data_IF_593773443418
#
_entry.id   IF_593773443418
#
_cell.length_a   1.000
_cell.length_b   1.000
_cell.length_c   1.000
_cell.angle_alpha   90.00
_cell.angle_beta   90.00
_cell.angle_gamma   90.00
#
_symmetry.space_group_name_H-M   'P 1'
#
loop_
_entity.id
_entity.type
_entity.pdbx_description
1 polymer ?
#
# COMPACT_ATOMS: atom_id res chain seq x y z
N UNK A 1 14.10 -1.34 -17.32
CA UNK A 1 15.44 -1.72 -17.19
C UNK A 1 15.72 -2.90 -16.01
N UNK A 2 15.73 -4.18 -16.24
CA UNK A 2 15.92 -5.54 -15.37
C UNK A 2 17.54 -5.97 -15.26
N UNK A 3 18.14 -5.98 -14.37
CA UNK A 3 19.41 -6.30 -14.31
C UNK A 3 19.36 -7.72 -12.89
N UNK A 4 19.59 -8.72 -13.91
CA UNK A 4 20.23 -10.50 -12.65
C UNK A 4 21.24 -10.52 -12.27
N UNK A 5 21.41 -9.80 -10.91
CA UNK A 5 22.59 -10.00 -10.32
C UNK A 5 22.57 -11.52 -9.39
N UNK A 6 23.09 -12.56 -10.01
CA UNK A 6 23.02 -13.75 -8.71
C UNK A 6 21.27 -14.47 -8.21
N UNK A 7 20.92 -14.13 -7.39
CA UNK A 7 19.75 -13.89 -6.30
C UNK A 7 18.92 -13.15 -6.21
N UNK A 8 19.81 -11.60 -6.64
CA UNK A 8 18.90 -10.19 -6.94
C UNK A 8 18.43 -9.71 -7.80
N UNK A 9 17.11 -9.57 -8.06
CA UNK A 9 16.32 -8.71 -9.36
C UNK A 9 16.49 -7.30 -9.07
N UNK A 10 17.32 -6.52 -9.91
CA UNK A 10 17.30 -5.20 -9.46
C UNK A 10 16.05 -4.33 -11.02
N UNK A 11 15.08 -3.93 -10.55
CA UNK A 11 14.33 -3.29 -11.18
C UNK A 11 14.56 -1.57 -11.35
N UNK A 12 14.72 -0.75 -12.70
CA UNK A 12 15.04 -0.08 -12.46
C UNK A 12 13.72 1.04 -13.65
N UNK A 13 12.91 1.78 -13.28
CA UNK A 13 12.02 2.55 -14.37
C UNK A 13 11.49 3.91 -14.16
N UNK A 14 10.74 4.80 -14.79
CA UNK A 14 10.55 5.81 -14.38
C UNK A 14 9.90 6.69 -13.25
N UNK A 15 9.52 5.62 -12.46
CA UNK A 15 9.06 6.01 -10.92
C UNK A 15 9.81 5.90 -9.61
N UNK A 16 11.01 5.35 -9.85
CA UNK A 16 11.83 4.65 -8.88
C UNK A 16 12.86 2.81 -9.73
N UNK A 17 13.66 3.02 -8.54
CA UNK A 17 14.45 1.63 -8.35
C UNK A 17 14.41 0.61 -7.33
N UNK A 18 13.28 -0.75 -7.51
CA UNK A 18 13.51 -1.61 -6.96
C UNK A 18 14.20 -3.23 -6.36
N UNK A 19 14.85 -3.08 -5.63
CA UNK A 19 15.23 -5.21 -5.46
C UNK A 19 14.53 -5.69 -4.73
N UNK A 20 14.55 -6.93 -5.23
CA UNK A 20 14.13 -8.11 -5.00
C UNK A 20 15.18 -9.11 -4.93
N UNK A 21 15.03 -10.14 -3.45
CA UNK A 21 16.18 -11.42 -2.92
C UNK A 21 14.88 -12.33 -3.72
N UNK A 22 15.41 -13.39 -4.49
CA UNK A 22 14.95 -14.41 -5.34
C UNK A 22 15.60 -15.70 -4.19
N UNK A 23 14.31 -16.38 -3.90
CA UNK A 23 14.24 -18.15 -3.60
C UNK A 23 15.62 -18.56 -4.29
N UNK A 24 16.20 -19.66 -3.82
CA UNK A 24 17.30 -20.73 -4.01
C UNK A 24 16.77 -21.39 -5.18
N UNK A 25 15.67 -21.87 -5.03
CA UNK A 25 14.27 -22.81 -5.53
C UNK A 25 14.17 -22.44 -6.91
N UNK A 26 14.22 -21.39 -7.26
CA UNK A 26 13.91 -21.09 -8.53
C UNK A 26 14.39 -19.93 -9.27
N UNK A 27 14.52 -20.57 -10.72
CA UNK A 27 15.30 -20.10 -11.70
C UNK A 27 14.19 -19.34 -12.58
N UNK A 28 14.79 -18.19 -13.47
CA UNK A 28 14.33 -17.46 -14.34
C UNK A 28 15.39 -17.20 -15.43
N UNK A 29 14.43 -17.16 -16.56
CA UNK A 29 14.46 -17.37 -17.87
C UNK A 29 14.03 -15.94 -18.30
N UNK A 30 14.73 -15.05 -18.91
CA UNK A 30 14.66 -13.52 -19.75
C UNK A 30 14.28 -14.08 -21.43
N UNK A 31 13.34 -13.84 -22.40
CA UNK A 31 13.50 -14.25 -23.66
C UNK A 31 12.52 -12.98 -23.74
N UNK A 32 12.88 -12.07 -24.95
CA UNK A 32 11.87 -11.13 -25.75
C UNK A 32 11.14 -10.18 -25.04
N UNK A 33 11.45 -9.45 -23.91
CA UNK A 33 11.03 -9.20 -22.87
C UNK A 33 9.79 -9.65 -21.66
N UNK A 34 10.11 -11.05 -21.77
CA UNK A 34 9.31 -11.64 -20.96
C UNK A 34 10.25 -12.38 -20.48
N UNK A 35 9.83 -12.60 -18.29
CA UNK A 35 10.85 -13.29 -17.30
C UNK A 35 9.73 -14.38 -17.32
N UNK A 36 10.18 -15.43 -17.27
CA UNK A 36 9.40 -16.74 -17.03
C UNK A 36 10.44 -17.67 -15.65
N UNK A 37 8.98 -17.68 -15.04
CA UNK A 37 9.85 -18.24 -13.24
C UNK A 37 9.59 -19.89 -14.11
N UNK A 38 10.81 -20.35 -13.52
CA UNK A 38 11.18 -21.65 -13.47
C UNK A 38 11.29 -22.79 -12.09
N UNK A 39 10.79 -23.20 -11.47
CA UNK A 39 11.03 -24.27 -10.80
C UNK A 39 10.77 -26.06 -11.03
N UNK A 40 12.23 -27.01 -9.99
CA UNK A 40 12.31 -27.87 -10.50
C UNK A 40 11.74 -28.88 -9.80
N UNK A 41 10.87 -28.63 -8.34
CA UNK A 41 9.95 -29.48 -7.75
C UNK A 41 8.89 -29.35 -7.81
N UNK A 42 7.81 -30.22 -7.43
CA UNK A 42 6.58 -29.62 -7.52
C UNK A 42 6.11 -29.07 -5.88
N UNK A 43 7.26 -29.01 -5.04
CA UNK A 43 6.89 -28.54 -3.80
C UNK A 43 6.88 -26.75 -3.94
N UNK A 44 8.14 -26.41 -5.10
CA UNK A 44 8.57 -25.05 -5.21
C UNK A 44 7.07 -24.36 -6.02
N UNK A 45 6.35 -24.81 -6.48
CA UNK A 45 5.11 -24.72 -7.52
C UNK A 45 4.18 -23.37 -6.66
N UNK A 46 3.73 -23.62 -5.16
CA UNK A 46 3.58 -22.19 -4.71
C UNK A 46 4.52 -21.29 -4.74
N UNK A 47 5.66 -21.30 -4.24
CA UNK A 47 7.00 -20.49 -4.28
C UNK A 47 6.85 -19.68 -5.26
N UNK A 48 7.24 -20.58 -6.67
CA UNK A 48 7.31 -19.64 -7.87
C UNK A 48 5.80 -19.26 -7.94
N UNK A 49 4.79 -19.22 -7.97
CA UNK A 49 3.24 -18.72 -7.89
C UNK A 49 3.94 -17.19 -7.30
N UNK A 50 4.54 -17.39 -5.91
CA UNK A 50 4.39 -15.82 -5.09
C UNK A 50 6.00 -14.96 -5.83
N UNK A 51 6.65 -15.78 -5.86
CA UNK A 51 7.61 -15.24 -7.07
C UNK A 51 7.41 -14.02 -7.93
N UNK A 52 6.60 -14.92 -8.81
CA UNK A 52 6.22 -14.25 -9.99
C UNK A 52 5.32 -12.82 -9.75
N UNK A 53 4.30 -13.21 -8.93
CA UNK A 53 3.78 -11.94 -8.36
C UNK A 53 4.31 -10.72 -8.01
N UNK A 54 5.51 -11.16 -7.36
CA UNK A 54 6.66 -10.11 -6.82
C UNK A 54 6.95 -9.28 -7.83
N UNK A 55 7.45 -10.17 -8.60
CA UNK A 55 8.26 -9.33 -9.85
C UNK A 55 7.27 -8.60 -10.43
N UNK A 56 6.22 -9.36 -10.94
CA UNK A 56 5.34 -8.47 -11.20
C UNK A 56 4.72 -7.39 -11.19
N UNK A 57 4.61 -7.43 -9.39
CA UNK A 57 4.37 -6.53 -8.61
C UNK A 57 5.83 -5.09 -8.93
N UNK A 58 6.79 -5.31 -8.90
CA UNK A 58 8.00 -4.27 -9.20
C UNK A 58 7.75 -4.12 -10.05
N UNK A 59 7.26 -4.50 -11.25
CA UNK A 59 7.44 -4.24 -12.71
C UNK A 59 6.64 -3.02 -13.09
N UNK A 60 5.22 -3.46 -12.04
CA UNK A 60 4.05 -2.05 -12.36
C UNK A 60 4.88 -1.07 -11.57
N UNK A 61 5.54 -1.40 -10.41
CA UNK A 61 5.81 -0.19 -9.33
C UNK A 61 6.79 0.55 -9.95
N UNK A 62 7.89 -0.11 -11.01
CA UNK A 62 8.82 1.31 -11.53
C UNK A 62 8.14 1.51 -12.67
N UNK A 63 7.44 1.05 -13.44
CA UNK A 63 6.95 1.80 -14.41
C UNK A 63 5.73 2.89 -14.33
N UNK A 64 4.77 2.49 -13.80
CA UNK A 64 3.42 3.17 -13.32
C UNK A 64 3.26 3.53 -11.84
N UNK A 65 3.93 3.63 -11.13
CA UNK A 65 3.67 3.29 -9.46
C UNK A 65 2.58 3.13 -8.90
N UNK A 66 1.89 2.97 -7.89
CA UNK A 66 1.03 2.77 -6.85
C UNK A 66 0.46 3.87 -6.26
N UNK A 67 -0.91 3.88 -6.53
CA UNK A 67 -1.20 5.05 -5.77
C UNK A 67 -2.58 4.37 -4.76
N UNK A 68 -2.66 4.99 -3.50
CA UNK A 68 -3.69 4.71 -2.42
C UNK A 68 -4.27 6.08 -1.94
N UNK A 69 -5.76 6.25 -2.37
CA UNK A 69 -6.39 7.13 -1.69
C UNK A 69 -6.85 7.02 -0.25
N UNK A 70 -6.26 7.94 0.44
CA UNK A 70 -6.99 7.95 2.01
C UNK A 70 -7.99 9.10 2.20
N UNK A 71 -9.37 8.30 2.47
CA UNK A 71 -10.33 9.54 3.06
C UNK A 71 -10.49 9.14 4.49
N UNK A 72 -10.66 10.69 5.01
CA UNK A 72 -11.05 10.43 6.69
C UNK A 72 -12.47 11.07 6.83
N UNK A 73 -13.51 10.00 7.05
CA UNK A 73 -15.00 10.61 7.51
C UNK A 73 -15.24 10.83 9.02
N UNK A 74 -15.49 11.65 9.56
CA UNK A 74 -15.72 12.60 10.98
C UNK A 74 -15.58 13.81 10.90
N UNK A 75 -16.42 14.08 11.54
CA UNK A 75 -16.59 15.85 11.87
C UNK A 75 -15.39 16.62 12.75
N UNK A 76 -14.67 17.39 12.08
CA UNK A 76 -13.55 18.00 12.27
C UNK A 76 -12.33 17.16 11.90
N UNK A 77 -12.77 15.81 11.10
CA UNK A 77 -11.09 15.07 10.65
C UNK A 77 -10.82 15.79 9.89
N UNK A 78 -9.55 16.11 10.21
CA UNK A 78 -8.72 16.85 9.00
C UNK A 78 -7.19 16.61 8.52
N UNK A 79 -6.62 16.31 7.67
CA UNK A 79 -5.41 15.93 7.03
C UNK A 79 -4.95 17.21 6.47
N UNK A 80 -3.61 17.41 6.88
CA UNK A 80 -2.62 18.71 6.65
C UNK A 80 -1.18 17.70 6.11
N UNK A 81 -1.15 17.56 4.82
CA UNK A 81 0.34 16.80 4.43
C UNK A 81 1.43 17.86 4.36
N UNK A 82 2.66 18.30 4.75
CA UNK A 82 3.64 19.03 4.63
C UNK A 82 4.90 18.35 3.83
N UNK A 83 5.00 17.86 3.15
CA UNK A 83 6.25 17.03 2.10
C UNK A 83 5.84 15.69 2.90
N UNK A 84 7.39 14.85 3.44
CA UNK A 84 6.66 13.97 4.04
C UNK A 84 6.46 13.67 5.83
N UNK A 85 6.05 14.68 6.10
CA UNK A 85 5.29 14.98 7.44
C UNK A 85 3.58 14.83 7.11
N UNK A 86 2.75 13.93 7.63
CA UNK A 86 1.04 14.16 8.15
C UNK A 86 0.49 14.13 9.15
N UNK A 87 -0.03 15.31 9.10
CA UNK A 87 -0.62 15.76 10.85
C UNK A 87 -2.00 15.53 10.49
N UNK A 88 -2.62 14.50 11.09
CA UNK A 88 -3.98 14.53 11.37
C UNK A 88 -5.19 14.67 12.18
N UNK A 89 -5.49 15.38 12.08
CA UNK A 89 -6.86 15.37 13.13
C UNK A 89 -7.81 14.78 13.20
N UNK A 90 -7.77 13.78 14.42
CA UNK A 90 -8.81 12.52 14.03
C UNK A 90 -9.96 12.49 15.34
N UNK A 91 -9.78 13.66 15.95
CA UNK A 91 -10.75 13.50 17.13
C UNK A 91 -10.01 13.35 18.59
N UNK A 92 -8.92 13.22 18.48
CA UNK A 92 -8.01 12.87 19.92
C UNK A 92 -7.88 14.04 20.66
N UNK A 93 -7.25 14.42 21.50
CA UNK A 93 -6.86 15.81 22.38
C UNK A 93 -5.52 17.03 21.78
N UNK A 94 -4.86 15.33 20.78
CA UNK A 94 -3.66 16.15 20.20
C UNK A 94 -3.47 15.50 18.61
N UNK A 95 -3.11 16.40 17.73
CA UNK A 95 -3.13 15.99 16.55
C UNK A 95 -1.83 14.93 16.44
N UNK A 96 -1.99 14.33 15.37
CA UNK A 96 -1.28 12.32 15.29
C UNK A 96 -0.54 13.16 13.83
N UNK A 97 1.02 12.94 14.59
CA UNK A 97 2.06 13.16 13.27
C UNK A 97 2.63 11.92 13.20
N UNK A 98 2.55 11.63 11.68
CA UNK A 98 3.34 10.86 10.63
C UNK A 98 3.91 11.24 9.54
N UNK A 99 5.28 10.32 10.24
CA UNK A 99 6.22 10.97 9.07
C UNK A 99 6.49 9.36 8.27
N UNK A 100 6.61 9.84 6.81
CA UNK A 100 6.87 9.14 5.76
C UNK A 100 8.11 8.29 5.24
N UNK A 101 8.42 7.20 4.39
CA UNK A 101 9.06 7.13 4.52
C UNK A 101 9.83 7.59 3.43
N UNK A 102 11.02 7.51 2.90
CA UNK A 102 11.61 8.47 1.59
C UNK A 102 10.99 8.17 0.34
N UNK A 103 10.43 6.69 -0.04
CA UNK A 103 10.16 5.78 -1.20
C UNK A 103 8.29 6.19 -1.44
N UNK A 104 8.02 7.03 -0.03
CA UNK A 104 6.85 7.48 -0.28
C UNK A 104 6.03 9.19 -0.28
N UNK A 105 5.40 9.18 -1.42
CA UNK A 105 5.13 10.34 -1.42
C UNK A 105 3.45 10.91 -1.28
N UNK A 106 3.58 11.89 -0.44
CA UNK A 106 1.48 12.14 -0.42
C UNK A 106 1.54 13.31 -1.08
N UNK A 107 0.46 13.44 -1.76
CA UNK A 107 -0.12 14.55 -2.36
C UNK A 107 -1.82 14.66 -1.76
N UNK A 108 -2.01 16.17 -0.94
CA UNK A 108 -2.79 16.83 -0.38
C UNK A 108 -4.45 16.72 -1.52
N UNK A 109 -5.12 15.96 -1.78
CA UNK A 109 -6.72 16.69 -2.62
C UNK A 109 -7.87 17.42 -2.02
N UNK A 110 -7.39 17.84 -0.32
CA UNK A 110 -8.21 18.29 -0.02
C UNK A 110 -7.96 18.38 1.36
N UNK A 111 -9.00 18.60 2.57
CA UNK A 111 -8.83 18.71 3.75
C UNK A 111 -9.24 16.94 4.76
N UNK A 112 -9.79 16.28 3.88
CA UNK A 112 -10.21 15.26 4.12
C UNK A 112 -9.79 14.01 3.35
N UNK A 113 -8.89 14.34 2.46
CA UNK A 113 -8.41 13.18 1.16
C UNK A 113 -6.48 13.69 0.78
N UNK A 114 -6.15 12.68 0.84
CA UNK A 114 -5.29 12.83 0.32
C UNK A 114 -4.45 11.75 -0.73
N UNK A 115 -3.44 11.02 -1.29
CA UNK A 115 -3.14 10.58 -1.81
C UNK A 115 -1.90 9.86 -1.96
N UNK A 116 -1.47 8.77 -1.59
CA UNK A 116 0.06 8.13 -1.36
C UNK A 116 0.51 7.50 -2.82
N UNK A 117 1.75 7.94 -2.87
CA UNK A 117 2.43 7.43 -3.96
C UNK A 117 3.52 6.44 -3.76
N UNK A 118 4.00 5.74 -4.44
CA UNK A 118 4.80 4.62 -4.03
C UNK A 118 5.28 3.68 -5.18
N UNK A 119 6.42 3.30 -5.36
CA UNK A 119 6.90 2.48 -6.57
C UNK A 119 6.97 0.81 -6.15
N UNK A 120 7.12 0.63 -4.37
CA UNK A 120 6.70 0.06 -3.73
C UNK A 120 5.28 -0.53 -2.82
N UNK A 121 4.88 -1.70 -3.45
CA UNK A 121 3.67 -1.57 -3.01
C UNK A 121 3.18 -2.36 -1.94
N UNK A 122 4.44 -3.12 -1.24
CA UNK A 122 4.69 -3.39 0.05
C UNK A 122 4.65 -2.30 0.92
N UNK A 123 5.50 -1.53 0.43
CA UNK A 123 6.00 0.06 1.77
C UNK A 123 4.54 1.00 1.79
N UNK A 124 4.22 0.82 0.17
CA UNK A 124 2.68 1.81 0.55
C UNK A 124 1.53 1.04 1.25
N UNK A 125 1.39 -0.60 1.19
CA UNK A 125 0.44 -0.86 1.76
C UNK A 125 0.70 -0.94 3.11
N UNK A 126 1.90 -0.84 3.91
CA UNK A 126 1.96 -0.81 5.20
C UNK A 126 2.16 0.67 5.59
N UNK A 127 2.32 1.54 5.10
CA UNK A 127 2.04 2.98 5.29
C UNK A 127 0.39 2.94 5.69
N UNK A 128 -0.30 2.79 4.59
CA UNK A 128 -1.69 3.05 4.22
C UNK A 128 -2.42 1.87 6.21
N UNK A 129 -1.95 1.21 6.41
CA UNK A 129 -2.68 0.15 6.95
C UNK A 129 -1.59 0.86 8.66
N UNK A 130 -0.75 1.51 8.65
CA UNK A 130 -0.69 2.10 9.62
C UNK A 130 -1.12 3.35 10.26
N UNK A 131 -1.61 4.45 9.10
CA UNK A 131 -2.59 5.74 8.91
C UNK A 131 -4.07 5.08 9.34
N UNK A 132 -4.13 4.01 9.27
CA UNK A 132 -5.70 3.71 9.09
C UNK A 132 -5.52 2.73 10.68
N UNK A 133 -4.89 2.66 11.20
CA UNK A 133 -4.79 1.72 12.34
C UNK A 133 -4.83 2.88 13.90
N UNK A 134 -4.39 4.21 13.76
CA UNK A 134 -4.79 5.46 14.55
C UNK A 134 -6.23 6.00 14.20
N UNK A 135 -7.03 5.78 13.63
CA UNK A 135 -8.70 5.49 13.55
C UNK A 135 -9.53 4.55 12.64
N UNK A 136 -9.15 3.32 12.77
CA UNK A 136 -10.02 2.22 12.33
C UNK A 136 -11.94 2.66 12.14
N UNK A 137 -12.37 2.11 10.51
CA UNK A 137 -13.67 2.65 10.29
C UNK A 137 -14.83 1.91 11.57
N UNK A 138 -15.01 3.15 12.31
CA UNK A 138 -16.65 2.29 13.08
C UNK A 138 -17.67 1.66 12.51
N UNK A 139 -18.16 0.62 12.78
CA UNK A 139 -19.38 0.25 11.99
C UNK A 139 -20.98 0.89 12.33
N UNK A 140 -20.97 1.60 13.15
CA UNK A 140 -22.00 2.73 13.46
C UNK A 140 -22.05 3.61 12.47
N UNK A 141 -21.34 4.52 12.92
CA UNK A 141 -21.28 6.37 12.27
C UNK A 141 -20.63 5.98 10.93
N UNK A 142 -19.90 4.97 11.10
CA UNK A 142 -19.01 5.00 9.40
C UNK A 142 -18.01 5.89 9.82
N UNK A 143 -17.43 6.65 11.45
CA UNK A 143 -16.48 7.44 10.91
C UNK A 143 -14.75 6.55 11.41
N UNK A 144 -13.81 7.27 10.57
CA UNK A 144 -12.64 6.78 10.31
C UNK A 144 -11.97 6.90 9.91
N UNK A 145 -10.66 6.53 9.21
CA UNK A 145 -9.40 6.34 7.60
C UNK A 145 -9.67 5.23 7.48
N UNK A 146 -10.40 5.92 5.95
CA UNK A 146 -10.60 4.88 5.04
C UNK A 146 -9.21 4.36 3.66
N UNK A 147 -9.14 3.50 3.13
CA UNK A 147 -8.36 3.26 2.01
C UNK A 147 -9.28 3.18 0.87
N UNK A 148 -8.90 3.87 -0.34
CA UNK A 148 -9.59 3.76 -1.19
C UNK A 148 -10.82 3.76 -1.28
N UNK A 149 -11.40 2.86 -2.00
CA UNK A 149 -13.55 2.73 -1.78
C UNK A 149 -13.56 1.47 -0.83
N UNK A 150 -13.32 1.40 0.51
CA UNK A 150 -13.19 0.56 1.20
C UNK A 150 -14.67 0.70 1.53
N UNK A 151 -15.35 -0.29 1.61
CA UNK A 151 -17.13 -0.71 1.89
C UNK A 151 -16.45 -1.52 3.54
N UNK A 152 -17.43 -0.89 4.23
CA UNK A 152 -17.71 -1.28 6.15
C UNK A 152 -18.79 -2.25 5.92
N UNK A 153 -19.07 -2.87 6.82
CA UNK A 153 -20.69 -3.65 6.99
C UNK A 153 -20.99 -2.92 8.50
N UNK A 154 -22.20 -2.18 8.16
CA UNK A 154 -23.01 -0.78 9.08
C UNK A 154 -23.68 -1.66 9.79
N UNK A 155 -23.49 -1.49 11.24
CA UNK A 155 -24.47 -2.47 12.35
C UNK A 155 -25.79 -1.30 12.73
N UNK A 156 -26.45 -1.79 13.10
CA UNK A 156 -27.85 -1.05 12.97
C UNK A 156 -27.38 -0.56 14.54
N UNK A 157 -27.80 0.30 15.34
CA UNK A 157 -28.38 0.62 16.75
C UNK A 157 -29.42 -0.44 17.27
N UNK A 158 -29.40 -0.98 18.18
CA UNK A 158 -30.79 -1.48 18.75
C UNK A 158 -31.30 -0.67 19.36
N UNK A 159 -32.81 0.26 18.68
CA UNK A 159 -33.48 0.78 19.02
C UNK A 159 -34.06 0.18 20.19
N UNK A 160 -34.29 1.61 21.14
CA UNK A 160 -35.00 1.42 22.89
C UNK A 160 -35.78 1.04 22.48
N UNK A 161 -36.88 -0.02 23.13
CA UNK A 161 -37.90 -0.28 23.07
C UNK A 161 -39.29 0.69 23.98
N UNK A 162 -39.43 1.29 22.82
CA UNK A 162 -40.94 2.25 23.63
C UNK A 162 -41.39 1.56 24.11
N UNK A 163 -41.77 1.69 25.52
CA UNK A 163 -42.83 1.51 26.49
C UNK A 163 -44.36 2.21 26.37
#
# INVERSE_FOLDING_TARGET
TINIVDNLLEFKGSKGELSLNVHNSISFEMKDNQITVKWSKDENRAMAGTMRSLINNCVIGVSKGYTKNIKLNGVGYRANVQGKKITLTLGFSHPVEYQLPENVEAKSEGQTEFNLTSADKQLLGQVCAEIRAFRPPEPYKGKGVFIDNETIIRKERKKAATA
#
